data_IF_332297328533
#
_entry.id   IF_332297328533
#
_cell.length_a   1.000
_cell.length_b   1.000
_cell.length_c   1.000
_cell.angle_alpha   90.00
_cell.angle_beta   90.00
_cell.angle_gamma   90.00
#
_symmetry.space_group_name_H-M   'P 1'
#
loop_
_entity.id
_entity.type
_entity.pdbx_description
1 polymer ?
#
# COMPACT_ATOMS: atom_id res chain seq x y z
N UNK A 1 4.75 25.65 7.83
CA UNK A 1 5.59 25.42 6.56
C UNK A 1 6.25 23.66 6.75
N UNK A 2 6.37 23.70 8.47
CA UNK A 2 6.86 21.97 9.02
C UNK A 2 5.63 20.79 9.07
N UNK A 3 4.28 22.11 9.40
CA UNK A 3 3.21 20.79 9.08
C UNK A 3 3.09 19.81 7.84
N UNK A 4 3.24 20.55 6.64
CA UNK A 4 3.24 20.64 5.67
C UNK A 4 4.27 19.14 4.72
N UNK A 5 5.72 19.54 5.16
CA UNK A 5 6.80 19.09 5.13
C UNK A 5 6.73 18.03 5.12
N UNK A 6 7.17 17.40 6.66
CA UNK A 6 7.49 16.23 7.43
C UNK A 6 5.98 15.75 7.75
N UNK A 7 5.44 16.35 8.65
CA UNK A 7 4.87 15.60 9.41
C UNK A 7 3.36 15.08 9.04
N UNK A 8 2.39 15.57 7.68
CA UNK A 8 1.32 15.09 6.97
C UNK A 8 2.09 13.76 6.58
N UNK A 9 3.17 13.98 5.34
CA UNK A 9 3.84 12.61 4.81
C UNK A 9 4.37 11.55 5.83
N UNK A 10 5.01 11.77 6.98
CA UNK A 10 5.41 10.80 7.92
C UNK A 10 3.65 10.32 8.16
N UNK A 11 2.77 11.12 8.61
CA UNK A 11 1.73 10.02 8.96
C UNK A 11 1.10 9.59 8.09
N UNK A 12 1.04 10.17 7.11
CA UNK A 12 -0.06 9.34 5.67
C UNK A 12 1.33 7.57 5.91
N UNK A 13 2.40 8.01 5.57
CA UNK A 13 2.89 6.99 5.55
C UNK A 13 3.01 5.60 6.58
N UNK A 14 3.35 6.10 7.98
CA UNK A 14 2.71 5.17 9.48
C UNK A 14 1.39 4.90 9.04
N UNK A 15 0.14 5.51 9.45
CA UNK A 15 -1.05 4.98 8.94
C UNK A 15 -1.16 3.85 7.60
N UNK A 16 -0.06 4.10 6.82
CA UNK A 16 -0.85 3.07 5.63
C UNK A 16 0.09 1.47 6.05
N UNK A 17 1.28 2.01 7.14
CA UNK A 17 1.96 0.63 7.25
C UNK A 17 2.02 0.04 8.02
N UNK A 18 1.39 0.60 9.25
CA UNK A 18 1.11 0.23 10.73
C UNK A 18 0.93 -0.72 11.41
N UNK A 19 0.02 -1.98 10.33
CA UNK A 19 -0.06 -2.92 10.50
C UNK A 19 0.38 -3.71 10.39
N UNK A 20 1.64 -3.81 9.23
CA UNK A 20 2.27 -4.88 9.23
C UNK A 20 3.39 -5.00 10.27
N UNK A 21 3.87 -3.85 11.41
CA UNK A 21 5.02 -4.42 12.42
C UNK A 21 3.93 -5.20 13.46
N UNK A 22 2.75 -4.76 13.35
CA UNK A 22 1.69 -5.34 14.62
C UNK A 22 1.54 -7.05 14.11
N UNK A 23 1.62 -7.21 12.62
CA UNK A 23 0.88 -8.14 12.01
C UNK A 23 2.21 -9.52 12.25
N UNK A 24 3.77 -8.95 12.21
CA UNK A 24 4.65 -9.49 12.94
C UNK A 24 4.76 -9.75 14.03
N UNK A 25 4.78 -8.83 15.12
CA UNK A 25 4.64 -9.36 16.10
C UNK A 25 3.51 -10.51 17.07
N UNK A 26 2.45 -9.86 16.16
CA UNK A 26 1.16 -11.31 16.43
C UNK A 26 2.06 -13.07 15.98
N UNK A 27 2.60 -12.64 14.79
CA UNK A 27 3.40 -13.69 14.31
C UNK A 27 4.03 -14.30 15.21
N UNK A 28 4.87 -13.66 16.13
CA UNK A 28 6.45 -13.99 16.97
C UNK A 28 5.64 -14.39 18.08
N UNK A 29 4.25 -13.97 18.55
CA UNK A 29 3.90 -14.05 20.07
C UNK A 29 3.25 -15.49 19.30
N UNK A 30 2.24 -15.24 18.76
CA UNK A 30 1.52 -16.64 18.46
C UNK A 30 2.08 -17.66 17.21
N UNK A 31 3.44 -17.73 17.22
CA UNK A 31 4.17 -18.84 16.80
C UNK A 31 3.76 -20.01 16.17
N UNK A 32 3.13 -20.56 17.04
CA UNK A 32 2.12 -22.15 16.84
C UNK A 32 1.16 -21.94 15.94
N UNK A 33 0.44 -21.19 15.95
CA UNK A 33 -0.83 -20.72 15.07
C UNK A 33 -0.47 -19.92 13.99
N UNK A 34 0.56 -19.16 13.76
CA UNK A 34 0.81 -18.76 12.40
C UNK A 34 1.67 -19.72 12.07
N UNK A 35 2.67 -20.88 12.42
CA UNK A 35 3.10 -21.80 11.61
C UNK A 35 1.47 -23.10 10.88
N UNK A 36 0.56 -23.05 11.61
CA UNK A 36 -0.30 -23.35 10.87
C UNK A 36 -1.38 -23.19 10.00
N UNK A 37 -1.49 -21.90 10.03
CA UNK A 37 -1.92 -20.97 9.07
C UNK A 37 -1.26 -20.71 7.59
N UNK A 38 0.17 -21.00 7.77
CA UNK A 38 1.40 -20.83 6.57
C UNK A 38 0.81 -22.21 6.54
N UNK A 39 0.74 -23.20 7.10
CA UNK A 39 0.72 -24.63 6.36
C UNK A 39 -0.52 -25.01 5.90
N UNK A 40 -1.51 -23.97 6.04
CA UNK A 40 -3.15 -24.33 5.43
C UNK A 40 -2.82 -23.72 4.22
N UNK A 41 -1.97 -22.90 3.85
CA UNK A 41 -1.82 -22.55 2.11
C UNK A 41 -1.79 -23.83 1.23
N UNK A 42 -2.22 -23.63 0.13
CA UNK A 42 -1.84 -24.73 -1.19
C UNK A 42 -0.33 -25.28 -1.11
N UNK A 43 0.59 -24.37 -0.34
CA UNK A 43 2.26 -24.71 -0.87
C UNK A 43 2.13 -26.06 -0.13
N UNK A 44 2.99 -26.91 -0.30
CA UNK A 44 3.82 -27.94 0.49
C UNK A 44 4.14 -27.29 2.30
N UNK A 45 3.22 -28.57 3.12
CA UNK A 45 3.56 -28.43 4.32
C UNK A 45 5.36 -28.04 5.14
N UNK A 46 6.84 -28.69 4.41
CA UNK A 46 7.45 -27.99 4.74
C UNK A 46 7.85 -26.49 4.48
N UNK A 47 7.17 -25.76 3.34
CA UNK A 47 7.54 -24.55 3.21
C UNK A 47 6.85 -23.31 4.40
N UNK A 48 5.66 -23.98 5.26
CA UNK A 48 5.44 -23.16 6.21
C UNK A 48 6.48 -22.22 7.26
N UNK A 49 7.32 -23.07 7.52
CA UNK A 49 8.60 -22.17 8.66
C UNK A 49 9.12 -20.78 7.74
N UNK A 50 10.00 -21.33 6.79
CA UNK A 50 10.38 -20.68 5.83
C UNK A 50 9.60 -19.17 5.15
N UNK A 51 8.60 -19.25 4.97
CA UNK A 51 7.25 -18.77 4.77
C UNK A 51 7.09 -17.86 5.39
N UNK A 52 7.10 -18.15 6.63
CA UNK A 52 6.62 -17.44 7.93
C UNK A 52 7.53 -16.32 8.11
N UNK A 53 9.15 -17.03 8.47
CA UNK A 53 10.14 -16.09 8.70
C UNK A 53 10.54 -14.84 7.57
N UNK A 54 10.10 -15.28 6.41
CA UNK A 54 9.87 -14.45 5.41
C UNK A 54 8.92 -13.51 5.45
N UNK A 55 7.71 -13.95 5.67
CA UNK A 55 6.51 -12.78 5.98
C UNK A 55 7.22 -11.82 7.42
N UNK A 56 7.44 -11.93 8.40
CA UNK A 56 8.02 -11.42 9.70
C UNK A 56 9.36 -10.57 9.26
N UNK A 57 9.76 -10.91 8.36
CA UNK A 57 10.88 -9.80 7.89
C UNK A 57 10.41 -9.06 7.07
N UNK A 58 10.06 -9.36 5.94
CA UNK A 58 8.90 -8.29 5.48
C UNK A 58 8.11 -7.27 5.90
N UNK A 59 7.69 -7.96 6.95
CA UNK A 59 6.46 -6.69 7.65
C UNK A 59 7.35 -6.35 8.83
N UNK A 60 8.08 -6.50 8.80
CA UNK A 60 9.36 -5.60 10.27
C UNK A 60 10.37 -5.02 9.31
N UNK A 61 10.74 -4.92 8.20
CA UNK A 61 11.54 -4.17 7.45
C UNK A 61 11.13 -3.43 6.97
N UNK A 62 10.12 -3.88 5.64
CA UNK A 62 10.06 -3.20 4.80
C UNK A 62 9.01 -1.62 5.11
N UNK A 63 7.99 -1.71 5.88
CA UNK A 63 7.53 -0.64 6.78
C UNK A 63 8.54 0.22 7.18
N UNK A 64 9.30 0.08 8.08
CA UNK A 64 10.22 1.23 8.39
C UNK A 64 11.31 1.94 7.08
N UNK A 65 11.60 0.91 6.45
CA UNK A 65 11.70 1.72 5.36
C UNK A 65 11.12 2.79 4.30
N UNK A 66 9.65 2.71 4.51
CA UNK A 66 8.63 3.20 3.89
C UNK A 66 8.46 4.89 4.91
N UNK A 67 8.55 4.12 6.20
CA UNK A 67 8.17 5.58 6.99
C UNK A 67 9.66 6.66 7.06
N UNK A 68 10.73 6.03 7.23
CA UNK A 68 12.00 6.54 7.27
C UNK A 68 12.23 7.12 5.75
N UNK A 69 11.41 6.52 4.84
CA UNK A 69 11.50 7.17 3.30
C UNK A 69 13.43 6.27 3.03
N UNK A 70 13.87 5.25 3.31
CA UNK A 70 15.17 5.02 2.78
C UNK A 70 14.71 3.68 1.94
N UNK A 71 15.15 3.96 0.44
CA UNK A 71 14.29 3.09 -0.77
C UNK A 71 12.68 2.44 -0.36
N UNK A 72 12.22 3.77 -0.20
CA UNK A 72 10.46 3.44 0.05
C UNK A 72 9.82 3.12 -1.24
N UNK A 73 10.30 3.23 -2.15
CA UNK A 73 9.89 2.70 -3.51
C UNK A 73 9.79 1.20 -3.49
N UNK A 74 11.06 0.33 -3.31
CA UNK A 74 10.99 -0.54 -3.49
C UNK A 74 10.44 -1.25 -2.25
N UNK A 75 10.29 -0.68 -1.14
CA UNK A 75 9.58 -1.35 -0.22
C UNK A 75 8.32 -1.29 -0.39
N UNK A 76 8.01 -0.19 -0.58
CA UNK A 76 6.07 -0.33 -0.78
C UNK A 76 6.28 -1.32 -1.97
N UNK A 77 6.98 -1.53 -3.07
CA UNK A 77 6.48 -2.57 -4.22
C UNK A 77 6.76 -3.66 -3.26
N UNK A 78 7.75 -3.68 -2.55
CA UNK A 78 7.41 -5.44 -1.39
C UNK A 78 6.48 -5.79 -0.71
N UNK A 79 5.71 -4.34 -0.17
CA UNK A 79 5.06 -4.86 0.71
C UNK A 79 3.38 -5.03 -0.75
N UNK A 80 3.03 -4.25 -1.36
CA UNK A 80 2.20 -4.36 -2.23
C UNK A 80 2.33 -5.67 -2.54
N UNK A 81 3.63 -6.20 -3.17
CA UNK A 81 3.29 -7.82 -3.69
C UNK A 81 2.76 -8.70 -2.53
N UNK A 82 3.50 -8.44 -1.31
CA UNK A 82 3.28 -9.16 -0.13
C UNK A 82 1.85 -9.26 0.34
N UNK A 83 1.16 -8.09 0.20
CA UNK A 83 -0.48 -8.47 0.46
C UNK A 83 -1.15 -8.34 -0.56
N UNK A 84 -0.99 -8.67 -2.60
CA UNK A 84 -0.90 -9.91 -3.21
C UNK A 84 -1.27 -11.24 -3.18
N UNK A 85 -0.08 -11.75 -2.92
CA UNK A 85 0.40 -12.99 -2.23
C UNK A 85 -0.60 -13.29 -0.91
N UNK A 86 -0.36 -12.88 0.11
CA UNK A 86 -1.24 -13.25 1.26
C UNK A 86 -2.42 -13.16 0.83
N UNK A 87 -3.23 -12.16 0.09
CA UNK A 87 -4.85 -11.86 -0.13
C UNK A 87 -5.00 -13.42 -1.09
N UNK A 88 -4.47 -13.87 -1.86
CA UNK A 88 -4.82 -14.98 -2.82
C UNK A 88 -4.35 -16.16 -1.88
N UNK A 89 -3.41 -16.24 -1.34
CA UNK A 89 -3.17 -17.44 -0.40
C UNK A 89 -4.15 -17.49 0.79
N UNK A 90 -4.31 -17.00 1.55
CA UNK A 90 -4.65 -16.86 3.07
C UNK A 90 -6.39 -15.98 2.99
N UNK A 91 -6.94 -16.01 1.81
CA UNK A 91 -8.33 -15.26 1.91
C UNK A 91 -9.35 -16.03 0.87
N UNK A 92 -9.01 -17.18 0.15
CA UNK A 92 -9.74 -17.47 -1.31
C UNK A 92 -11.02 -17.86 -0.80
N UNK A 93 -11.78 -16.76 -1.00
CA UNK A 93 -13.52 -16.49 -0.53
C UNK A 93 -13.60 -17.18 -1.51
N UNK A 94 -13.62 -17.46 -2.98
CA UNK A 94 -13.72 -18.36 -3.87
C UNK A 94 -14.52 -20.21 -3.44
N UNK A 95 -13.49 -20.49 -2.13
CA UNK A 95 -13.65 -21.80 -2.26
C UNK A 95 -14.53 -22.06 -1.21
N UNK A 96 -15.59 -20.94 -1.02
CA UNK A 96 -16.47 -21.03 0.45
C UNK A 96 -17.83 -21.04 -0.43
N UNK A 97 -18.95 -21.46 -0.44
CA UNK A 97 -20.56 -21.61 -0.75
C UNK A 97 -21.46 -20.88 -0.39
N UNK A 98 -20.77 -20.40 1.10
CA UNK A 98 -21.83 -19.74 1.85
C UNK A 98 -22.02 -17.96 2.00
N UNK A 99 -21.43 -17.30 0.40
CA UNK A 99 -21.29 -15.77 0.71
C UNK A 99 -22.65 -15.45 0.97
N UNK A 100 -23.70 -15.46 -0.16
CA UNK A 100 -25.08 -15.36 0.00
C UNK A 100 -26.24 -15.85 1.60
N UNK A 101 -25.50 -16.93 1.79
CA UNK A 101 -26.59 -17.33 2.97
C UNK A 101 -26.38 -15.99 4.32
N UNK A 102 -28.01 -15.88 4.76
CA UNK A 102 -27.85 -14.53 5.95
C UNK A 102 -26.94 -15.20 6.92
N UNK A 103 -26.92 -14.71 8.30
CA UNK A 103 -26.04 -14.54 8.87
C UNK A 103 -24.77 -14.74 8.61
N UNK A 104 -23.66 -15.15 9.67
CA UNK A 104 -22.28 -15.63 9.68
C UNK A 104 -21.73 -15.85 8.35
N UNK A 105 -20.98 -15.64 7.41
CA UNK A 105 -20.55 -16.73 6.77
C UNK A 105 -18.88 -16.38 6.50
N UNK A 106 -18.15 -17.17 6.38
CA UNK A 106 -16.72 -17.68 6.06
C UNK A 106 -16.31 -16.86 4.72
N UNK A 107 -17.07 -17.06 3.52
CA UNK A 107 -16.71 -16.07 2.60
C UNK A 107 -17.13 -15.27 2.57
N UNK A 108 -17.75 -14.21 2.81
CA UNK A 108 -17.74 -13.24 3.32
C UNK A 108 -16.57 -12.67 4.24
N UNK A 109 -16.32 -13.14 5.00
CA UNK A 109 -15.15 -12.72 5.97
C UNK A 109 -13.98 -12.78 5.19
N UNK A 110 -13.68 -13.43 4.35
CA UNK A 110 -12.27 -14.34 3.53
C UNK A 110 -12.09 -13.04 2.50
N UNK A 111 -13.71 -13.14 1.49
CA UNK A 111 -14.09 -11.50 0.88
C UNK A 111 -13.45 -9.89 1.34
N UNK A 112 -13.93 -9.70 2.63
CA UNK A 112 -13.57 -8.43 2.95
C UNK A 112 -12.19 -8.11 3.39
N UNK A 113 -11.52 -9.20 3.99
CA UNK A 113 -9.89 -9.16 4.18
C UNK A 113 -9.31 -9.62 2.99
N UNK A 114 -9.66 -10.09 1.69
CA UNK A 114 -9.45 -9.84 0.33
C UNK A 114 -9.20 -8.49 -0.23
N UNK A 115 -10.12 -7.49 -0.22
CA UNK A 115 -10.28 -6.29 -0.61
C UNK A 115 -9.31 -5.40 0.26
N UNK A 116 -9.70 -5.94 1.61
CA UNK A 116 -8.49 -4.70 2.52
C UNK A 116 -7.20 -5.03 2.22
N UNK A 117 -6.58 -6.06 1.99
CA UNK A 117 -5.43 -6.05 1.15
C UNK A 117 -5.09 -5.51 -0.23
N UNK A 118 -6.34 -5.29 -0.97
CA UNK A 118 -6.30 -4.58 -2.18
C UNK A 118 -6.41 -2.77 -1.80
N UNK A 119 -6.67 -2.72 -0.71
CA UNK A 119 -6.53 -1.21 -0.54
C UNK A 119 -5.22 -0.66 -0.45
N UNK A 120 -4.79 -1.82 0.59
CA UNK A 120 -3.36 -1.46 1.20
C UNK A 120 -2.84 -0.95 0.23
N UNK A 121 -2.54 -2.14 -0.95
CA UNK A 121 -1.83 -2.02 -2.30
C UNK A 121 -1.98 -1.10 -3.08
N UNK A 122 -3.40 -0.58 -3.19
CA UNK A 122 -3.59 0.42 -3.78
C UNK A 122 -2.68 2.19 -3.42
N UNK A 123 -3.09 2.06 -1.76
CA UNK A 123 -2.21 2.91 -1.30
C UNK A 123 -0.46 2.92 -1.50
N UNK A 124 -0.01 1.86 -1.08
CA UNK A 124 1.71 1.67 -1.17
C UNK A 124 1.85 1.92 -2.67
N UNK A 125 1.00 1.80 -4.00
CA UNK A 125 1.29 2.30 -5.04
C UNK A 125 1.57 3.61 -5.94
N UNK A 126 0.53 4.34 -4.58
CA UNK A 126 0.57 5.83 -4.88
C UNK A 126 1.87 6.04 -3.80
N UNK A 127 2.28 5.55 -2.91
CA UNK A 127 3.89 5.55 -3.10
C UNK A 127 5.07 5.78 -3.62
N UNK A 128 4.79 4.20 -4.84
CA UNK A 128 5.69 4.35 -5.85
C UNK A 128 5.44 4.58 -6.83
N UNK A 129 4.49 5.44 -6.93
CA UNK A 129 4.03 6.20 -8.24
C UNK A 129 3.75 7.47 -8.06
N UNK A 130 3.16 8.01 -6.96
CA UNK A 130 3.23 9.61 -6.82
C UNK A 130 4.11 10.08 -6.24
N UNK A 131 4.99 11.17 -6.95
CA UNK A 131 5.81 11.67 -6.31
C UNK A 131 5.56 12.86 -5.83
N UNK A 132 4.61 13.83 -5.20
CA UNK A 132 4.46 14.83 -5.20
C UNK A 132 2.52 15.04 -4.41
N UNK A 133 3.04 15.43 -2.94
CA UNK A 133 1.77 15.40 -2.05
C UNK A 133 1.23 16.91 -2.54
N UNK A 134 0.10 17.19 -2.79
CA UNK A 134 -0.69 18.63 -2.82
C UNK A 134 -0.36 19.22 -1.51
N UNK A 135 0.33 20.67 -1.80
CA UNK A 135 -0.03 21.50 -0.78
C UNK A 135 -0.95 21.65 0.11
N UNK A 136 -0.97 21.52 1.57
CA UNK A 136 -2.33 21.79 2.35
C UNK A 136 -3.33 22.99 2.16
N UNK A 137 -2.48 23.98 1.15
CA UNK A 137 -3.11 25.31 0.93
C UNK A 137 -4.13 25.50 -0.65
N UNK A 138 -3.75 24.49 -1.14
CA UNK A 138 -4.02 23.56 -2.52
C UNK A 138 -5.27 22.96 -2.07
N UNK A 139 -5.31 22.07 -1.55
CA UNK A 139 -6.42 21.38 -0.95
C UNK A 139 -7.28 22.53 -0.04
N UNK A 140 -7.03 22.98 0.50
CA UNK A 140 -7.60 24.27 1.25
C UNK A 140 -9.00 25.25 0.29
N UNK A 141 -8.08 25.19 -0.95
CA UNK A 141 -8.65 26.51 -1.72
C UNK A 141 -9.58 25.36 -2.57
N UNK A 142 -9.21 24.40 -3.02
CA UNK A 142 -10.21 23.30 -3.82
C UNK A 142 -10.49 22.01 -2.93
N UNK A 143 -11.22 22.01 -2.42
CA UNK A 143 -12.04 21.05 -0.59
C UNK A 143 -12.19 19.81 -1.50
N UNK A 144 -13.24 20.28 -2.82
CA UNK A 144 -13.80 19.05 -3.20
C UNK A 144 -13.81 18.15 -4.58
N UNK A 145 -12.32 18.39 -5.19
CA UNK A 145 -11.69 17.93 -5.98
C UNK A 145 -10.21 17.88 -5.85
N UNK A 146 -9.45 17.00 -6.34
CA UNK A 146 -8.22 16.90 -6.59
C UNK A 146 -7.89 17.38 -7.91
N UNK A 147 -6.78 17.60 -8.76
CA UNK A 147 -6.19 17.94 -9.53
C UNK A 147 -6.72 16.61 -10.69
N UNK A 148 -6.78 16.64 -11.94
CA UNK A 148 -7.40 15.68 -12.45
C UNK A 148 -5.70 14.23 -12.20
N UNK A 149 -6.46 13.29 -11.55
CA UNK A 149 -5.19 12.07 -11.65
C UNK A 149 -4.74 11.89 -12.79
N UNK A 150 -5.26 12.09 -14.17
CA UNK A 150 -4.73 11.57 -15.72
C UNK A 150 -3.43 12.83 -16.07
N UNK A 151 -3.55 13.64 -15.48
CA UNK A 151 -2.33 15.14 -16.35
C UNK A 151 -1.04 14.46 -16.48
N UNK A 152 -0.59 14.48 -17.58
CA UNK A 152 0.65 14.08 -17.84
C UNK A 152 1.69 14.77 -16.89
N UNK A 153 2.66 13.90 -16.30
CA UNK A 153 3.77 14.43 -15.84
C UNK A 153 4.72 15.85 -17.02
N UNK A 154 4.46 16.89 -16.46
CA UNK A 154 5.08 17.72 -17.77
C UNK A 154 3.74 19.22 -18.21
N UNK A 155 2.27 19.25 -17.92
CA UNK A 155 1.37 19.94 -18.22
C UNK A 155 1.37 20.77 -17.13
N UNK A 156 2.06 21.37 -16.15
CA UNK A 156 1.77 21.72 -15.20
C UNK A 156 0.99 23.14 -15.18
N UNK A 157 0.26 24.18 -15.23
CA UNK A 157 -0.31 24.89 -15.40
C UNK A 157 0.30 26.00 -15.29
N UNK A 158 1.55 26.64 -16.11
CA UNK A 158 2.46 27.49 -15.65
C UNK A 158 3.85 27.61 -16.63
N UNK A 159 3.87 26.23 -17.44
CA UNK A 159 4.78 26.22 -18.25
C UNK A 159 4.08 26.75 -19.72
N UNK A 160 3.99 27.76 -20.03
CA UNK A 160 3.96 28.65 -21.01
C UNK A 160 5.06 28.76 -22.19
N UNK A 161 5.84 28.17 -22.70
CA UNK A 161 6.75 28.37 -23.53
C UNK A 161 7.28 29.97 -24.35
N UNK A 162 8.38 30.62 -23.27
CA UNK A 162 8.02 31.95 -24.12
C UNK A 162 8.04 31.66 -25.55
N UNK A 163 7.21 32.60 -26.22
CA UNK A 163 6.93 32.88 -27.61
C UNK A 163 8.20 33.33 -28.21
N UNK A 164 9.10 32.72 -28.74
CA UNK A 164 10.41 32.80 -29.30
C UNK A 164 10.19 33.54 -30.56
N UNK A 165 8.94 34.46 -31.04
CA UNK A 165 8.79 34.86 -32.30
C UNK A 165 9.13 36.56 -31.98
N UNK A 166 10.55 36.67 -32.80
CA UNK A 166 10.45 38.05 -32.39
C UNK A 166 12.01 38.72 -32.46
N UNK A 167 13.05 38.63 -32.98
CA UNK A 167 14.40 38.69 -33.02
C UNK A 167 15.12 38.57 -34.31
N UNK A 168 14.18 38.72 -35.67
CA UNK A 168 15.52 38.58 -36.89
C UNK A 168 15.79 40.22 -37.00
N UNK A 169 16.93 40.83 -37.13
CA UNK A 169 17.29 41.97 -37.13
C UNK A 169 17.18 42.11 -38.74
N UNK A 170 16.81 43.39 -39.31
CA UNK A 170 16.84 43.39 -41.01
C UNK A 170 18.37 43.64 -41.09
#
# INVERSE_FOLDING_TARGET
MWLNLYFIPILIRVCLVVLFPFSALDKIVFWKDAIAQADSSFLPKSSGPPLLLTAIVVEAVAPFCVVVGWHDRIAALVLALFCVVTAILYHPFWKFSDFWKPGESVARSHFWDFLKNFGLVGGLLLVVFATQLAPADVIARRPLSSTAVYTPAGTAPGSAVPDRKHDMPR
#
